data_IF_897506763642
#
_entry.id   IF_897506763642
#
_cell.length_a   1.000
_cell.length_b   1.000
_cell.length_c   1.000
_cell.angle_alpha   90.00
_cell.angle_beta   90.00
_cell.angle_gamma   90.00
#
_symmetry.space_group_name_H-M   'P 1'
#
loop_
_entity.id
_entity.type
_entity.pdbx_description
1 polymer ?
#
# COMPACT_ATOMS: atom_id res chain seq x y z
N UNK A 1 -5.59 14.83 -19.12
CA UNK A 1 -6.27 14.56 -17.68
C UNK A 1 -5.84 13.76 -16.76
N UNK A 2 -6.03 14.58 -15.52
CA UNK A 2 -6.07 14.08 -14.94
C UNK A 2 -5.89 12.44 -14.13
N UNK A 3 -4.95 11.62 -14.09
CA UNK A 3 -5.24 10.37 -13.99
C UNK A 3 -4.82 10.25 -12.67
N UNK A 4 -4.79 9.54 -11.59
CA UNK A 4 -5.16 9.12 -10.18
C UNK A 4 -4.05 8.69 -10.82
N UNK A 5 -2.42 8.99 -10.09
CA UNK A 5 -1.24 8.30 -9.64
C UNK A 5 -1.26 7.25 -9.41
N UNK A 6 -0.24 5.91 -9.56
CA UNK A 6 -0.20 4.35 -9.25
C UNK A 6 -0.05 4.74 -7.82
N UNK A 7 0.73 5.31 -7.61
CA UNK A 7 1.84 5.63 -6.37
C UNK A 7 0.52 6.12 -5.30
N UNK A 8 0.14 7.05 -5.63
CA UNK A 8 -1.12 7.50 -4.86
C UNK A 8 -1.94 6.25 -4.40
N UNK A 9 -2.57 6.00 -5.52
CA UNK A 9 -3.89 4.64 -5.43
C UNK A 9 -2.71 3.14 -4.68
N UNK A 10 -1.77 3.41 -4.58
CA UNK A 10 -0.99 2.15 -3.83
C UNK A 10 -0.85 2.99 -2.20
N UNK A 11 -0.69 3.95 -2.28
CA UNK A 11 -0.69 3.90 -1.01
C UNK A 11 -1.80 4.24 0.23
N UNK A 12 -3.28 4.43 -1.08
CA UNK A 12 -4.47 4.79 -0.15
C UNK A 12 -4.28 2.87 0.52
N UNK A 13 -4.53 2.19 -0.65
CA UNK A 13 -4.90 0.57 -0.67
C UNK A 13 -3.91 0.27 0.52
N UNK A 14 -2.58 0.94 0.88
CA UNK A 14 -2.18 0.52 2.08
C UNK A 14 -2.54 1.21 3.62
N UNK A 15 -2.85 2.19 3.28
CA UNK A 15 -4.37 2.52 4.49
C UNK A 15 -4.82 1.75 4.61
N UNK A 16 -5.33 0.92 3.89
CA UNK A 16 -6.69 0.62 4.07
C UNK A 16 -6.69 -0.75 4.45
N UNK A 17 -5.64 -1.11 3.99
CA UNK A 17 -5.09 -2.94 4.02
C UNK A 17 -4.82 -2.81 5.71
N UNK A 18 -4.02 -1.92 6.49
CA UNK A 18 -3.72 -1.44 7.51
C UNK A 18 -5.15 -1.42 8.55
N UNK A 19 -5.91 -0.90 8.02
CA UNK A 19 -7.09 -0.32 8.76
C UNK A 19 -7.92 -1.54 9.32
N UNK A 20 -8.28 -2.71 7.99
CA UNK A 20 -8.62 -3.86 7.69
C UNK A 20 -7.75 -4.65 8.59
N UNK A 21 -6.44 -4.44 8.88
CA UNK A 21 -5.55 -5.60 10.09
C UNK A 21 -6.26 -5.53 11.20
N UNK A 22 -5.82 -4.05 11.47
CA UNK A 22 -6.07 -3.83 12.96
C UNK A 22 -7.66 -3.91 13.14
N UNK A 23 -8.69 -4.55 12.52
CA UNK A 23 -10.01 -4.99 13.01
C UNK A 23 -9.91 -6.02 12.83
N UNK A 24 -9.22 -6.75 12.63
CA UNK A 24 -8.77 -8.56 11.81
C UNK A 24 -8.52 -8.98 13.51
N UNK A 25 -9.47 -10.13 13.73
CA UNK A 25 -9.58 -10.88 14.50
C UNK A 25 -8.50 -11.94 14.65
N UNK A 26 -8.26 -12.76 13.72
CA UNK A 26 -7.22 -13.61 13.19
C UNK A 26 -6.27 -13.23 13.03
N UNK A 27 -4.96 -13.84 13.51
CA UNK A 27 -3.91 -12.97 13.32
C UNK A 27 -3.39 -13.17 12.37
N UNK A 28 -3.42 -14.65 11.71
CA UNK A 28 -2.86 -14.90 10.08
C UNK A 28 -3.67 -13.50 9.34
N UNK A 29 -4.64 -13.33 9.12
CA UNK A 29 -5.56 -12.29 8.65
C UNK A 29 -4.71 -11.11 8.58
N UNK A 30 -4.59 -10.89 9.87
CA UNK A 30 -3.93 -9.28 10.55
C UNK A 30 -2.17 -9.64 9.87
N UNK A 31 -1.75 -10.56 9.99
CA UNK A 31 -0.07 -10.34 8.86
C UNK A 31 -0.29 -10.26 7.61
N UNK A 32 -1.29 -11.14 7.02
CA UNK A 32 -1.14 -11.41 5.62
C UNK A 32 -2.44 -9.59 5.56
N UNK A 33 -2.80 -8.89 5.75
CA UNK A 33 -3.21 -7.43 5.92
C UNK A 33 -2.39 -6.48 5.66
N UNK A 34 -1.25 -6.83 6.91
CA UNK A 34 0.03 -6.04 7.20
C UNK A 34 0.97 -6.32 5.88
N UNK A 35 1.33 -7.59 5.28
CA UNK A 35 1.81 -7.64 4.43
C UNK A 35 1.91 -7.22 2.86
N UNK A 36 0.45 -6.98 2.78
CA UNK A 36 -0.04 -6.64 1.79
C UNK A 36 -0.08 -5.20 1.47
N UNK A 37 -0.08 -4.32 2.72
CA UNK A 37 0.04 -3.21 2.76
C UNK A 37 1.72 -2.80 2.56
N UNK A 38 2.29 -3.66 3.33
CA UNK A 38 3.89 -3.18 2.83
C UNK A 38 4.01 -3.33 1.42
N UNK A 39 4.09 -4.06 1.13
CA UNK A 39 3.90 -4.14 -0.69
C UNK A 39 3.29 -3.46 -1.26
N UNK A 40 2.02 -2.65 -1.22
CA UNK A 40 2.00 -1.11 -1.88
C UNK A 40 2.69 0.05 -1.70
N UNK A 41 3.45 0.16 -0.69
CA UNK A 41 3.79 0.88 0.13
C UNK A 41 5.55 0.56 -0.35
N UNK A 42 6.02 -0.40 -1.01
CA UNK A 42 7.14 -0.66 -1.61
C UNK A 42 7.08 -0.50 -3.23
N UNK A 43 5.64 -0.25 -3.60
CA UNK A 43 5.63 -0.69 -5.19
C UNK A 43 5.56 1.01 -5.09
N UNK A 44 5.11 1.56 -4.38
CA UNK A 44 4.71 3.34 -4.34
C UNK A 44 5.99 3.57 -4.11
N UNK A 45 6.92 3.26 -3.64
CA UNK A 45 8.19 3.85 -3.62
C UNK A 45 9.16 3.64 -4.29
N UNK A 46 9.10 2.67 -5.01
CA UNK A 46 9.80 2.05 -6.45
C UNK A 46 9.31 3.26 -7.68
N UNK A 47 7.77 3.52 -7.90
CA UNK A 47 7.27 4.34 -8.67
C UNK A 47 7.97 5.93 -8.63
N UNK A 48 7.60 5.87 -7.23
CA UNK A 48 8.52 7.45 -6.88
C UNK A 48 10.23 7.71 -7.48
N UNK A 49 10.94 6.61 -7.04
CA UNK A 49 11.83 6.62 -7.37
C UNK A 49 12.15 6.82 -8.79
N UNK A 50 11.67 6.14 -9.56
CA UNK A 50 11.70 6.01 -11.13
C UNK A 50 10.96 7.34 -11.79
N UNK A 51 10.27 8.06 -10.98
CA UNK A 51 9.68 9.42 -11.74
C UNK A 51 10.68 10.84 -11.20
N UNK A 52 11.72 10.52 -9.97
CA UNK A 52 12.34 11.67 -9.45
C UNK A 52 13.50 11.27 -10.50
N UNK A 53 13.83 10.21 -11.01
CA UNK A 53 15.27 10.39 -12.12
C UNK A 53 16.03 9.62 -11.07
N UNK A 54 15.73 9.11 -10.09
CA UNK A 54 16.70 8.07 -9.22
C UNK A 54 17.10 6.44 -9.74
#
# INVERSE_FOLDING_TARGET
MASMDWDDFLRHEAVMYRQLAEKAENVLSKQELFDLAAVCEEVANSIEDRLTGG
#
